data_IF_625701082491
#
_entry.id   IF_625701082491
#
_cell.length_a   1.000
_cell.length_b   1.000
_cell.length_c   1.000
_cell.angle_alpha   90.00
_cell.angle_beta   90.00
_cell.angle_gamma   90.00
#
_symmetry.space_group_name_H-M   'P 1'
#
loop_
_entity.id
_entity.type
_entity.pdbx_description
1 polymer ?
#
# COMPACT_ATOMS: atom_id res chain seq x y z
N UNK A 1 -10.59 22.11 11.51
CA UNK A 1 -10.25 20.92 11.08
C UNK A 1 -10.56 20.85 9.55
N UNK A 2 -9.27 20.57 8.71
CA UNK A 2 -8.98 20.10 7.15
C UNK A 2 -9.28 18.78 7.19
N UNK A 3 -10.33 17.50 6.37
CA UNK A 3 -9.77 16.75 5.80
C UNK A 3 -8.75 16.86 5.02
N UNK A 4 -8.52 15.54 4.45
CA UNK A 4 -7.26 15.61 3.59
C UNK A 4 -7.11 13.99 3.05
N UNK A 5 -6.60 13.87 1.41
CA UNK A 5 -6.12 13.11 1.10
C UNK A 5 -4.90 12.71 0.54
N UNK A 6 -4.39 11.71 -0.02
CA UNK A 6 -3.61 11.29 -0.92
C UNK A 6 -3.96 10.67 -1.77
N UNK A 7 -4.18 10.79 -3.20
CA UNK A 7 -4.19 9.73 -4.38
C UNK A 7 -3.62 10.36 -5.31
N UNK A 8 -3.13 9.23 -6.16
CA UNK A 8 -2.30 8.94 -7.21
C UNK A 8 -3.07 9.50 -8.82
N UNK A 9 -2.94 9.65 -9.61
CA UNK A 9 -3.72 10.49 -10.95
C UNK A 9 -5.02 9.25 -10.81
N UNK A 10 -4.71 7.76 -11.01
CA UNK A 10 -5.38 6.65 -10.98
C UNK A 10 -6.51 6.48 -10.27
N UNK A 11 -6.62 6.66 -8.99
CA UNK A 11 -7.36 7.12 -7.83
C UNK A 11 -8.04 8.72 -8.07
N UNK A 12 -7.72 9.06 -8.69
CA UNK A 12 -8.99 10.49 -8.56
C UNK A 12 -10.70 10.29 -8.52
N UNK A 13 -10.31 9.11 -9.21
CA UNK A 13 -12.36 8.75 -9.22
C UNK A 13 -12.71 8.05 -7.49
N UNK A 14 -11.74 7.36 -6.98
CA UNK A 14 -12.00 7.29 -5.35
C UNK A 14 -12.04 8.76 -4.92
N UNK A 15 -10.79 9.53 -4.83
CA UNK A 15 -10.55 10.71 -4.01
C UNK A 15 -12.11 11.60 -4.28
N UNK A 16 -12.65 11.90 -5.13
CA UNK A 16 -13.23 12.18 -5.88
C UNK A 16 -15.06 12.38 -4.72
N UNK A 17 -15.01 10.76 -5.12
CA UNK A 17 -16.50 10.27 -3.79
C UNK A 17 -15.97 10.49 -2.68
N UNK A 18 -14.58 10.23 -2.46
CA UNK A 18 -14.12 10.85 -0.61
C UNK A 18 -14.45 11.90 -0.66
N UNK A 19 -14.42 13.08 -1.30
CA UNK A 19 -14.29 14.53 -1.18
C UNK A 19 -15.77 14.92 -1.09
N UNK A 20 -16.92 14.58 -1.95
CA UNK A 20 -17.88 14.87 -2.16
C UNK A 20 -18.55 14.49 -0.80
N UNK A 21 -18.65 13.22 -0.63
CA UNK A 21 -19.17 12.70 0.61
C UNK A 21 -18.87 13.68 1.95
N UNK A 22 -17.52 13.75 2.27
CA UNK A 22 -16.64 14.74 3.22
C UNK A 22 -17.92 16.13 3.22
N UNK A 23 -17.69 16.91 2.14
CA UNK A 23 -18.54 17.89 1.69
C UNK A 23 -19.72 17.91 1.96
N UNK A 24 -20.39 17.05 1.78
CA UNK A 24 -21.93 16.72 1.57
C UNK A 24 -22.25 16.44 3.68
N UNK A 25 -21.30 16.04 4.51
CA UNK A 25 -21.23 16.12 5.87
C UNK A 25 -20.64 17.10 6.46
N UNK A 26 -19.94 18.02 5.91
CA UNK A 26 -19.36 19.00 6.13
C UNK A 26 -19.37 20.19 5.19
N UNK A 27 -20.72 21.14 4.97
CA UNK A 27 -20.91 21.89 4.69
C UNK A 27 -20.05 23.35 4.82
N UNK A 28 -19.20 23.83 4.07
CA UNK A 28 -18.41 24.83 3.67
C UNK A 28 -17.63 24.17 4.54
N UNK A 29 -16.71 23.03 4.62
CA UNK A 29 -15.82 22.48 4.99
C UNK A 29 -14.34 22.79 4.23
N UNK A 30 -13.10 22.38 4.73
CA UNK A 30 -11.78 22.78 3.88
C UNK A 30 -11.64 21.28 4.09
N UNK A 31 -11.06 21.23 2.58
CA UNK A 31 -10.32 19.45 2.32
C UNK A 31 -8.66 19.85 1.65
N UNK A 32 -8.29 19.14 1.38
CA UNK A 32 -7.15 19.33 0.92
C UNK A 32 -6.70 18.13 0.26
N UNK A 33 -6.07 17.97 -1.14
CA UNK A 33 -5.66 16.48 -1.55
C UNK A 33 -4.34 16.82 -2.28
N UNK A 34 -3.27 15.78 -1.86
CA UNK A 34 -2.02 15.54 -2.54
C UNK A 34 -2.71 14.82 -3.77
N UNK A 35 -2.04 14.90 -4.89
CA UNK A 35 -1.48 14.11 -5.81
C UNK A 35 0.23 14.31 -6.16
N UNK A 36 0.62 13.00 -5.43
CA UNK A 36 1.55 13.03 -5.89
C UNK A 36 2.93 12.88 -7.08
N UNK A 37 1.77 12.59 -7.74
CA UNK A 37 2.42 11.95 -9.60
C UNK A 37 1.70 12.62 -10.46
N UNK A 38 1.83 14.28 -9.79
CA UNK A 38 1.01 15.14 -11.36
C UNK A 38 2.24 16.04 -10.85
N UNK A 39 3.25 16.49 -11.01
CA UNK A 39 4.14 17.21 -11.04
C UNK A 39 3.75 18.42 -11.65
N UNK A 40 3.19 18.56 -12.72
CA UNK A 40 3.04 19.46 -13.90
C UNK A 40 1.43 20.20 -14.04
N UNK A 41 1.10 19.29 -12.74
CA UNK A 41 -0.68 19.94 -12.48
C UNK A 41 -1.46 19.93 -13.34
N UNK A 42 -1.94 18.91 -14.28
CA UNK A 42 -2.74 18.32 -15.24
C UNK A 42 -3.63 18.10 -14.64
N UNK A 43 -3.88 17.36 -13.85
CA UNK A 43 -5.43 16.75 -13.14
C UNK A 43 -5.88 17.72 -12.04
N UNK A 44 -7.43 17.40 -11.88
CA UNK A 44 -8.21 18.34 -10.64
C UNK A 44 -9.29 17.70 -11.06
N UNK A 45 -9.78 17.75 -9.78
CA UNK A 45 -11.12 16.99 -9.14
C UNK A 45 -12.18 17.92 -9.85
N UNK A 46 -11.80 19.70 -9.85
CA UNK A 46 -12.39 20.44 -9.95
C UNK A 46 -13.71 20.74 -9.04
N UNK A 47 -13.38 20.97 -8.03
CA UNK A 47 -14.22 20.98 -6.59
C UNK A 47 -13.68 21.86 -5.85
N UNK A 48 -14.55 22.36 -5.16
CA UNK A 48 -13.92 23.70 -3.96
C UNK A 48 -13.49 22.87 -2.86
N UNK A 49 -12.24 22.80 -3.38
CA UNK A 49 -11.01 22.17 -2.45
C UNK A 49 -9.73 22.47 -2.54
N UNK A 50 -8.39 22.58 -1.67
CA UNK A 50 -7.28 22.90 -2.01
C UNK A 50 -6.31 21.67 -2.90
N UNK A 51 -6.19 21.82 -3.47
CA UNK A 51 -4.91 20.96 -4.61
C UNK A 51 -3.64 21.31 -4.30
N UNK A 52 -3.03 20.01 -3.59
CA UNK A 52 -1.59 20.48 -3.86
C UNK A 52 -0.60 19.23 -4.35
N UNK A 53 1.05 20.04 -4.48
CA UNK A 53 1.17 18.59 -5.43
C UNK A 53 2.62 18.46 -4.41
N UNK A 54 3.59 17.70 -4.40
CA UNK A 54 5.25 17.67 -3.68
C UNK A 54 5.38 19.10 -3.68
N UNK A 55 5.41 19.51 -4.48
CA UNK A 55 6.54 20.78 -4.32
C UNK A 55 5.99 21.96 -3.53
N UNK A 56 4.49 22.23 -3.09
CA UNK A 56 3.71 22.73 -2.05
C UNK A 56 4.00 22.50 -0.85
N UNK A 57 4.19 21.49 -0.67
CA UNK A 57 4.65 20.52 0.81
C UNK A 57 5.79 21.29 0.76
N UNK A 58 7.25 22.02 0.19
CA UNK A 58 8.22 22.02 0.27
C UNK A 58 8.87 20.43 -0.04
N UNK A 59 9.02 19.72 -0.52
CA UNK A 59 9.73 18.56 -1.15
C UNK A 59 10.02 18.91 -2.61
N UNK A 60 11.58 18.48 -2.40
CA UNK A 60 12.27 18.97 -3.35
C UNK A 60 11.87 17.73 -4.64
N UNK A 61 11.74 17.92 -5.75
CA UNK A 61 12.22 17.08 -6.98
C UNK A 61 12.64 16.22 -6.66
N UNK A 62 14.28 16.01 -6.91
CA UNK A 62 14.82 14.61 -6.32
C UNK A 62 14.69 14.03 -5.43
N UNK A 63 14.14 14.44 -4.03
CA UNK A 63 13.30 13.26 -3.25
C UNK A 63 12.05 12.87 -3.80
N UNK A 64 11.26 13.44 -4.58
CA UNK A 64 9.67 12.70 -5.43
C UNK A 64 11.06 11.65 -6.34
N UNK A 65 11.45 12.10 -6.70
CA UNK A 65 12.16 10.93 -7.68
C UNK A 65 12.82 10.05 -7.63
N UNK A 66 13.66 9.71 -6.16
CA UNK A 66 14.11 8.72 -5.50
C UNK A 66 13.03 7.68 -5.08
N UNK A 67 12.00 8.55 -4.57
CA UNK A 67 11.13 7.86 -3.95
C UNK A 67 9.88 6.95 -5.08
N UNK A 68 9.33 7.80 -6.10
CA UNK A 68 9.35 7.55 -7.58
C UNK A 68 10.00 6.13 -8.40
N UNK A 69 11.03 6.03 -7.88
CA UNK A 69 11.91 4.87 -8.83
C UNK A 69 12.00 3.95 -7.58
N UNK A 70 11.73 4.16 -6.41
CA UNK A 70 11.97 3.03 -4.83
C UNK A 70 10.26 2.43 -4.92
N UNK A 71 9.43 3.36 -5.34
CA UNK A 71 7.81 2.90 -4.90
C UNK A 71 7.11 2.56 -5.75
N UNK A 72 5.82 1.99 -6.40
CA UNK A 72 4.87 1.74 -7.02
C UNK A 72 4.18 3.08 -6.44
N UNK A 73 2.97 3.21 -7.33
CA UNK A 73 2.67 4.36 -7.21
C UNK A 73 1.68 4.56 -5.78
N UNK A 74 0.72 3.02 -5.06
CA UNK A 74 0.37 3.31 -3.94
C UNK A 74 1.27 3.26 -2.90
N UNK A 75 2.25 2.46 -2.85
CA UNK A 75 2.95 3.09 -2.02
C UNK A 75 4.03 4.54 -1.80
N UNK A 76 3.84 5.00 -3.39
CA UNK A 76 4.50 6.45 -3.28
C UNK A 76 3.12 7.54 -2.64
N UNK A 77 2.37 7.20 -2.72
CA UNK A 77 0.86 7.65 -2.00
C UNK A 77 0.97 7.29 -0.60
N UNK A 78 0.81 6.66 -0.10
CA UNK A 78 1.37 6.00 0.96
C UNK A 78 2.35 6.97 1.91
N UNK A 79 3.60 6.93 1.32
CA UNK A 79 4.78 7.47 1.85
C UNK A 79 4.30 9.15 2.16
N UNK A 80 3.57 9.43 1.13
CA UNK A 80 3.29 10.80 1.35
C UNK A 80 2.23 11.58 2.99
N UNK A 81 1.51 10.77 3.30
CA UNK A 81 0.01 11.12 4.04
C UNK A 81 0.97 11.65 5.42
N UNK A 82 2.28 10.95 5.85
CA UNK A 82 2.87 11.97 7.03
C UNK A 82 3.00 13.50 6.33
N UNK A 83 3.73 13.35 5.43
CA UNK A 83 3.80 15.23 4.75
C UNK A 83 2.93 16.23 4.50
N UNK A 84 1.67 15.31 4.20
CA UNK A 84 0.37 16.24 3.93
C UNK A 84 0.05 16.61 5.30
N UNK A 85 -0.17 15.30 5.99
CA UNK A 85 -0.89 15.94 7.96
C UNK A 85 0.61 16.59 8.21
N UNK A 86 1.60 16.68 7.98
CA UNK A 86 2.61 17.75 8.69
C UNK A 86 2.53 19.42 7.98
N UNK A 87 2.43 19.14 6.61
CA UNK A 87 1.91 20.39 6.31
C UNK A 87 0.44 21.21 6.75
N UNK A 88 -0.78 20.54 6.68
CA UNK A 88 -1.56 21.00 7.50
C UNK A 88 -1.28 21.63 8.82
N UNK A 89 -0.82 21.01 9.75
CA UNK A 89 -0.26 20.91 11.11
C UNK A 89 0.77 22.38 11.16
N UNK A 90 1.61 22.42 10.26
CA UNK A 90 2.21 23.42 10.50
C UNK A 90 1.79 24.97 10.54
N UNK A 91 1.01 25.07 9.75
CA UNK A 91 -0.77 25.71 9.06
C UNK A 91 -1.54 26.27 10.34
N UNK A 92 -1.44 25.79 12.08
CA UNK A 92 -1.62 25.59 12.60
C UNK A 92 -3.52 25.13 12.27
N UNK A 93 -3.84 23.89 11.32
CA UNK A 93 -4.50 23.33 11.23
C UNK A 93 -4.77 21.75 12.00
N UNK A 94 -6.22 20.83 12.23
CA UNK A 94 -6.21 19.81 13.23
C UNK A 94 -6.60 18.84 11.15
N UNK A 95 -5.59 18.43 10.87
CA UNK A 95 -5.69 17.35 9.81
C UNK A 95 -6.39 16.24 10.23
N UNK A 96 -7.46 16.15 9.09
CA UNK A 96 -7.87 14.59 9.18
C UNK A 96 -7.73 13.88 7.97
N UNK A 97 -7.16 12.92 8.06
CA UNK A 97 -6.27 12.07 7.24
C UNK A 97 -7.76 11.33 6.89
N UNK A 98 -8.14 10.59 5.78
CA UNK A 98 -8.61 9.76 5.22
C UNK A 98 -8.04 8.88 3.54
N UNK A 99 -7.93 7.77 3.62
CA UNK A 99 -7.92 6.70 2.70
C UNK A 99 -8.42 7.34 0.77
N UNK A 100 -8.08 7.70 0.14
CA UNK A 100 -8.97 7.81 -0.74
C UNK A 100 -10.02 7.09 -1.28
N UNK A 101 -10.31 5.52 -0.60
CA UNK A 101 -11.14 4.85 -1.08
C UNK A 101 -11.88 4.97 0.51
N UNK A 102 -12.04 5.67 0.87
CA UNK A 102 -13.09 6.11 1.86
C UNK A 102 -14.08 6.36 1.62
N UNK A 103 -15.52 6.19 2.27
CA UNK A 103 -16.37 7.28 1.70
C UNK A 103 -17.10 7.98 2.96
N UNK A 104 -17.55 8.86 3.35
CA UNK A 104 -18.04 9.27 4.96
C UNK A 104 -19.77 9.95 4.36
N UNK A 105 -20.04 9.15 5.27
CA UNK A 105 -21.36 9.48 5.99
C UNK A 105 -22.05 10.28 7.05
N UNK A 106 -20.88 10.44 7.96
CA UNK A 106 -21.73 11.91 9.33
C UNK A 106 -20.65 12.23 9.69
N UNK A 107 -20.89 13.47 10.68
CA UNK A 107 -19.85 14.63 10.92
C UNK A 107 -18.47 13.76 11.96
N UNK A 108 -17.38 13.83 10.93
CA UNK A 108 -16.00 13.90 11.43
C UNK A 108 -14.95 15.12 12.59
N UNK A 109 -16.19 15.81 13.13
CA UNK A 109 -16.20 16.41 14.25
C UNK A 109 -15.16 16.19 15.30
N UNK A 110 -15.65 15.34 16.02
CA UNK A 110 -15.56 14.64 17.02
C UNK A 110 -14.08 14.06 17.28
N UNK A 111 -13.05 13.46 15.84
CA UNK A 111 -11.93 12.57 16.05
C UNK A 111 -10.89 14.20 15.97
N UNK A 112 -11.20 15.82 15.42
CA UNK A 112 -10.54 16.70 15.47
C UNK A 112 -10.37 17.55 16.43
N UNK A 113 -11.35 16.79 17.53
CA UNK A 113 -11.89 17.35 18.93
C UNK A 113 -10.38 16.95 19.78
N UNK A 114 -10.71 15.61 19.81
CA UNK A 114 -9.41 14.68 20.15
C UNK A 114 -8.09 14.77 19.54
N UNK A 115 -8.07 15.04 18.34
CA UNK A 115 -6.85 15.35 17.41
C UNK A 115 -6.07 16.74 18.42
N UNK A 116 -6.99 17.55 18.89
CA UNK A 116 -6.97 18.70 19.06
C UNK A 116 -6.20 19.26 20.72
N UNK A 117 -6.59 18.22 21.03
CA UNK A 117 -6.45 17.71 22.54
C UNK A 117 -5.28 17.03 22.92
N UNK A 118 -5.26 15.87 21.89
CA UNK A 118 -4.10 14.51 22.32
C UNK A 118 -3.14 14.69 21.45
N UNK A 119 -2.85 15.38 20.68
CA UNK A 119 -1.66 15.88 18.97
C UNK A 119 -2.08 14.51 18.47
N UNK A 120 -2.05 13.60 18.46
CA UNK A 120 -1.98 12.26 17.08
C UNK A 120 -3.22 11.42 17.85
N UNK A 121 -4.14 10.92 16.77
CA UNK A 121 -5.37 10.06 16.37
C UNK A 121 -5.19 9.38 15.83
N UNK A 122 -5.15 7.85 16.35
CA UNK A 122 -4.88 6.84 15.44
C UNK A 122 -6.18 5.66 15.55
N UNK A 123 -6.81 5.26 14.12
CA UNK A 123 -7.75 4.31 14.18
C UNK A 123 -7.23 2.87 14.19
N UNK A 124 -7.44 1.88 15.26
CA UNK A 124 -7.28 0.50 15.25
C UNK A 124 -8.35 -0.27 14.06
N UNK A 125 -7.82 -1.43 13.50
CA UNK A 125 -8.02 -2.20 12.68
C UNK A 125 -9.17 -3.10 13.15
N UNK A 126 -9.29 -3.27 14.37
CA UNK A 126 -10.70 -3.49 14.93
C UNK A 126 -10.56 -3.04 16.50
N UNK A 127 -12.24 -3.28 16.52
CA UNK A 127 -12.18 -2.39 18.24
C UNK A 127 -12.39 -3.92 18.93
N UNK A 128 -12.35 -5.16 19.29
CA UNK A 128 -12.99 -5.93 19.45
C UNK A 128 -12.35 -7.42 19.23
N UNK A 129 -12.27 -8.19 20.19
CA UNK A 129 -11.61 -10.02 20.03
C UNK A 129 -11.97 -10.38 18.18
N UNK A 130 -11.17 -10.53 17.74
CA UNK A 130 -11.92 -11.51 16.27
C UNK A 130 -12.47 -12.97 16.28
N UNK A 131 -11.11 -13.42 17.34
CA UNK A 131 -11.75 -14.85 17.35
C UNK A 131 -12.22 -15.66 18.74
N UNK A 132 -13.53 -16.05 18.38
CA UNK A 132 -14.10 -17.20 19.05
C UNK A 132 -14.27 -18.26 18.29
N UNK A 133 -13.85 -19.36 18.54
CA UNK A 133 -14.71 -19.98 17.21
C UNK A 133 -16.03 -20.53 17.19
N UNK A 134 -17.21 -19.58 17.89
CA UNK A 134 -18.44 -19.70 17.70
C UNK A 134 -18.67 -18.61 16.61
N UNK A 135 -17.74 -17.58 16.12
CA UNK A 135 -17.63 -16.30 15.69
C UNK A 135 -17.30 -16.77 14.11
N UNK A 136 -16.34 -17.59 14.40
CA UNK A 136 -15.78 -17.91 13.17
C UNK A 136 -16.00 -20.01 12.79
N UNK A 137 -16.90 -20.00 12.27
CA UNK A 137 -16.95 -21.84 12.50
C UNK A 137 -16.29 -22.12 11.28
N UNK A 138 -15.54 -23.15 10.94
CA UNK A 138 -14.44 -23.49 9.91
C UNK A 138 -15.63 -23.33 8.75
N UNK A 139 -15.93 -22.49 7.75
CA UNK A 139 -16.55 -22.47 6.59
C UNK A 139 -16.45 -23.72 5.92
N UNK A 140 -17.57 -24.42 5.22
CA UNK A 140 -17.75 -25.59 4.88
C UNK A 140 -17.19 -25.23 3.21
N UNK A 141 -16.67 -26.88 2.95
CA UNK A 141 -15.85 -26.64 1.22
C UNK A 141 -14.49 -25.90 1.49
N UNK A 142 -13.77 -25.21 2.65
CA UNK A 142 -12.49 -24.41 2.19
C UNK A 142 -11.85 -25.88 3.40
N UNK A 143 -11.48 -26.76 2.31
CA UNK A 143 -10.16 -27.69 2.49
C UNK A 143 -9.25 -27.76 2.49
N UNK A 144 -8.20 -28.58 2.82
CA UNK A 144 -6.89 -28.22 3.39
C UNK A 144 -5.75 -27.31 3.17
N UNK A 145 -5.90 -26.48 1.83
CA UNK A 145 -5.44 -25.36 1.23
C UNK A 145 -5.33 -24.09 2.31
N UNK A 146 -5.95 -23.63 3.25
CA UNK A 146 -6.22 -22.66 4.21
C UNK A 146 -5.57 -23.33 5.30
N UNK A 147 -5.20 -24.29 5.96
CA UNK A 147 -4.16 -24.46 7.07
C UNK A 147 -2.91 -23.76 7.16
N UNK A 148 -2.67 -22.91 6.01
CA UNK A 148 -1.29 -21.96 6.44
C UNK A 148 -1.91 -20.05 6.19
N UNK A 149 -3.25 -19.96 5.68
CA UNK A 149 -4.01 -18.65 5.37
C UNK A 149 -4.19 -18.03 6.84
N UNK A 150 -3.82 -16.79 7.32
CA UNK A 150 -3.33 -15.85 8.14
C UNK A 150 -5.09 -16.02 8.52
N UNK A 151 -5.14 -16.09 9.59
CA UNK A 151 -6.51 -15.35 10.54
C UNK A 151 -6.17 -13.89 10.43
N UNK A 152 -7.31 -13.35 10.63
CA UNK A 152 -7.44 -12.02 10.93
C UNK A 152 -6.68 -11.28 12.31
N UNK A 153 -6.61 -11.92 13.30
CA UNK A 153 -5.76 -11.36 14.16
C UNK A 153 -3.98 -11.69 14.12
N UNK A 154 -3.55 -12.66 12.73
CA UNK A 154 -2.53 -12.87 12.17
C UNK A 154 -2.09 -11.59 11.29
N UNK A 155 -3.29 -11.13 10.25
CA UNK A 155 -3.36 -10.09 9.77
C UNK A 155 -2.76 -8.97 10.43
N UNK A 156 -3.41 -8.21 11.62
CA UNK A 156 -3.42 -7.63 12.68
C UNK A 156 -1.93 -7.18 12.79
N UNK A 157 -1.51 -8.30 13.28
CA UNK A 157 0.07 -8.73 13.83
C UNK A 157 1.15 -8.16 12.35
N UNK A 158 0.55 -8.75 11.16
CA UNK A 158 1.32 -8.29 9.95
C UNK A 158 1.30 -7.38 9.53
N UNK A 159 0.29 -6.59 9.36
CA UNK A 159 -0.47 -5.30 8.39
C UNK A 159 -0.02 -3.74 9.21
N UNK A 160 -0.06 -4.46 11.12
CA UNK A 160 0.03 -3.33 11.73
C UNK A 160 -1.55 -3.33 12.53
N UNK A 161 -1.50 -3.09 13.65
CA UNK A 161 -2.61 -2.81 14.47
C UNK A 161 -3.67 -1.87 14.49
N UNK A 162 -2.71 -0.81 13.52
CA UNK A 162 -3.70 0.76 13.21
C UNK A 162 -4.24 0.60 11.97
N UNK A 163 -5.50 1.61 11.21
CA UNK A 163 -5.39 1.06 9.69
C UNK A 163 -5.16 2.77 9.48
N UNK A 164 -4.25 3.43 8.71
CA UNK A 164 -4.09 4.42 8.44
C UNK A 164 -4.62 4.90 7.78
N UNK A 165 -5.62 4.21 6.96
CA UNK A 165 -7.11 4.69 6.56
C UNK A 165 -7.61 6.04 7.15
N UNK A 166 -7.66 6.08 8.71
CA UNK A 166 -8.38 7.30 9.38
C UNK A 166 -7.00 7.47 10.40
N UNK A 167 -6.71 8.75 10.32
CA UNK A 167 -5.78 9.59 10.84
C UNK A 167 -6.38 10.77 11.56
N UNK A 168 -5.97 11.62 12.73
CA UNK A 168 -6.18 12.61 12.83
C UNK A 168 -4.82 13.33 13.48
N UNK A 169 -4.33 14.47 13.51
CA UNK A 169 -3.33 15.44 13.87
C UNK A 169 -3.26 16.52 14.22
N UNK A 170 -2.94 16.77 15.08
CA UNK A 170 -2.51 18.07 15.44
C UNK A 170 -1.26 18.72 15.85
N UNK A 171 -0.73 19.70 16.50
CA UNK A 171 0.65 20.29 16.55
C UNK A 171 1.74 19.41 17.59
N UNK A 172 0.80 18.84 18.57
CA UNK A 172 0.97 17.64 19.13
C UNK A 172 1.66 16.37 18.22
N UNK A 173 1.46 16.10 17.52
CA UNK A 173 1.85 15.19 16.51
C UNK A 173 3.19 15.27 15.90
N UNK A 174 3.80 16.48 15.58
CA UNK A 174 4.80 16.88 15.00
C UNK A 174 6.16 15.78 15.38
N UNK A 175 6.81 15.26 16.15
CA UNK A 175 7.34 14.77 16.51
C UNK A 175 7.24 13.18 15.86
N UNK A 176 5.76 12.44 16.07
CA UNK A 176 5.61 11.57 15.23
C UNK A 176 5.51 11.59 13.73
N UNK A 177 5.07 12.81 13.07
CA UNK A 177 5.14 12.79 11.87
C UNK A 177 6.79 13.26 11.38
N UNK A 178 7.54 13.66 11.81
CA UNK A 178 8.69 14.02 11.55
C UNK A 178 9.09 12.35 11.71
N UNK A 179 9.27 11.67 12.53
CA UNK A 179 9.82 10.56 12.75
C UNK A 179 9.46 9.56 11.12
N UNK A 180 7.80 9.50 11.31
CA UNK A 180 7.31 8.69 10.29
C UNK A 180 7.35 8.95 8.46
N UNK A 181 7.39 10.51 8.72
CA UNK A 181 8.08 10.73 7.02
C UNK A 181 9.37 10.23 6.85
N UNK A 182 10.76 10.27 7.62
CA UNK A 182 11.72 9.96 7.73
C UNK A 182 11.35 8.13 7.50
N UNK A 183 11.06 7.76 7.54
CA UNK A 183 10.89 6.22 7.83
C UNK A 183 10.16 5.45 6.02
N UNK A 184 8.99 6.27 5.93
CA UNK A 184 8.18 6.32 4.99
C UNK A 184 8.97 6.87 3.57
N UNK A 185 10.01 7.54 3.97
CA UNK A 185 11.03 8.08 3.12
C UNK A 185 11.89 6.84 2.29
N UNK A 186 11.98 5.88 3.05
CA UNK A 186 12.86 5.03 2.73
C UNK A 186 12.31 3.42 3.05
N UNK A 187 11.22 3.14 3.72
CA UNK A 187 10.66 2.02 3.64
C UNK A 187 8.96 2.18 3.92
N UNK A 188 8.61 2.79 2.61
CA UNK A 188 7.21 2.37 2.58
C UNK A 188 7.10 1.46 1.73
N UNK A 189 7.69 0.24 1.70
CA UNK A 189 7.64 -1.14 0.43
C UNK A 189 6.40 -2.20 1.35
N UNK A 190 5.49 -2.45 0.46
CA UNK A 190 4.44 -3.62 0.85
C UNK A 190 5.52 -5.16 0.87
N UNK A 191 6.55 -5.47 1.83
CA UNK A 191 7.25 -6.60 1.97
C UNK A 191 6.90 -7.43 3.45
N UNK A 192 6.10 -7.52 3.31
CA UNK A 192 5.57 -8.52 4.69
C UNK A 192 6.34 -9.41 5.15
N UNK A 193 7.34 -9.70 4.21
CA UNK A 193 8.59 -10.88 4.57
C UNK A 193 9.76 -10.37 5.25
N UNK A 194 9.73 -9.25 4.80
CA UNK A 194 11.14 -7.82 5.67
C UNK A 194 10.36 -7.52 6.59
N UNK A 195 9.52 -7.82 7.26
CA UNK A 195 8.81 -6.89 8.10
C UNK A 195 8.28 -5.46 7.66
N UNK A 196 7.78 -5.52 6.46
CA UNK A 196 7.32 -4.10 5.92
C UNK A 196 6.17 -3.70 5.65
N UNK A 197 5.10 -3.09 5.95
CA UNK A 197 4.09 -3.02 5.35
C UNK A 197 3.51 -2.06 5.30
N UNK A 198 4.14 -1.17 3.90
CA UNK A 198 3.66 0.37 3.49
C UNK A 198 3.99 1.19 5.21
N UNK A 199 3.28 2.30 5.44
CA UNK A 199 3.35 3.61 6.49
C UNK A 199 2.71 3.00 7.14
N UNK A 200 1.61 1.84 7.47
CA UNK A 200 0.90 1.70 8.29
C UNK A 200 1.45 0.43 9.55
N UNK A 201 2.98 -0.39 8.89
CA UNK A 201 3.50 -0.89 9.82
C UNK A 201 4.46 0.01 10.58
N UNK A 202 4.57 1.43 10.65
CA UNK A 202 5.71 2.02 11.21
C UNK A 202 4.75 2.62 12.02
N UNK A 203 2.91 3.13 11.77
CA UNK A 203 1.95 3.77 12.30
C UNK A 203 2.21 3.07 14.12
N UNK A 204 1.89 1.03 13.60
CA UNK A 204 1.92 0.51 15.02
C UNK A 204 3.00 0.50 16.04
N UNK A 205 4.18 1.18 15.66
CA UNK A 205 4.59 1.35 17.28
C UNK A 205 4.93 3.15 17.60
N UNK A 206 3.63 3.48 16.83
CA UNK A 206 3.21 5.09 17.52
C UNK A 206 3.40 5.13 19.17
N UNK A 207 2.38 4.27 19.73
CA UNK A 207 2.09 4.45 21.02
C UNK A 207 3.19 3.83 22.05
N UNK A 208 4.32 3.10 21.86
CA UNK A 208 5.16 2.95 22.26
C UNK A 208 6.42 3.66 22.29
N UNK A 209 6.74 4.25 21.64
CA UNK A 209 7.49 5.77 21.23
C UNK A 209 6.89 6.99 21.19
N UNK A 210 5.58 7.08 21.06
CA UNK A 210 4.97 8.87 21.07
C UNK A 210 3.69 9.08 22.13
N UNK A 211 3.15 10.16 22.35
CA UNK A 211 1.85 10.52 23.07
C UNK A 211 0.86 10.22 21.51
N UNK A 212 0.11 9.49 21.74
CA UNK A 212 -1.16 9.19 20.61
C UNK A 212 -2.33 9.53 21.44
N UNK A 213 -3.28 8.50 21.07
CA UNK A 213 -4.87 8.85 21.28
C UNK A 213 -5.38 7.64 20.32
N UNK A 214 -5.53 6.29 20.82
CA UNK A 214 -6.29 5.17 19.97
C UNK A 214 -8.17 5.45 20.12
N UNK A 215 -8.44 5.53 19.13
CA UNK A 215 -9.72 6.17 19.03
C UNK A 215 -10.38 4.85 18.53
N UNK A 216 -11.00 4.22 19.68
CA UNK A 216 -11.74 2.94 19.12
C UNK A 216 -13.00 2.86 19.17
N UNK A 217 -14.10 4.36 18.92
CA UNK A 217 -15.52 4.59 18.83
C UNK A 217 -16.09 3.39 17.45
N UNK A 218 -17.31 2.52 17.96
CA UNK A 218 -17.72 2.26 16.60
C UNK A 218 -18.64 3.40 15.56
N UNK A 219 -18.27 2.46 14.12
CA UNK A 219 -18.80 3.52 13.56
C UNK A 219 -17.55 4.57 12.64
N UNK A 220 -16.49 4.24 13.11
CA UNK A 220 -15.23 5.19 12.67
C UNK A 220 -14.57 3.93 11.78
N UNK A 221 -14.07 4.50 10.26
CA UNK A 221 -13.18 3.60 9.84
C UNK A 221 -13.52 2.19 9.51
N UNK A 222 -14.71 1.74 9.34
CA UNK A 222 -15.43 0.38 9.26
C UNK A 222 -14.94 0.13 8.28
N UNK A 223 -14.71 -1.01 7.83
CA UNK A 223 -14.25 -1.65 6.81
C UNK A 223 -14.82 -3.44 6.69
N UNK A 224 -14.36 -3.27 5.87
CA UNK A 224 -13.97 -5.39 5.71
C UNK A 224 -14.01 -5.74 7.24
N UNK A 225 -12.76 -5.32 7.63
CA UNK A 225 -12.11 -6.20 9.30
C UNK A 225 -13.33 -6.12 9.85
N UNK A 226 -13.87 -5.41 9.76
CA UNK A 226 -15.51 -5.12 11.67
C UNK A 226 -16.78 -5.88 10.39
N UNK A 227 -16.63 -6.13 9.43
CA UNK A 227 -17.88 -6.92 9.42
C UNK A 227 -18.36 -8.10 9.70
N UNK A 228 -17.24 -8.79 10.15
CA UNK A 228 -17.41 -10.25 10.63
C UNK A 228 -18.29 -9.77 11.66
N UNK A 229 -18.25 -9.22 12.92
CA UNK A 229 -18.44 -8.50 14.25
C UNK A 229 -20.14 -8.28 14.00
N UNK A 230 -20.03 -7.55 13.14
CA UNK A 230 -21.80 -6.98 13.32
C UNK A 230 -21.46 -5.81 11.26
N UNK A 231 -22.98 -6.51 11.51
CA UNK A 231 -23.39 -5.77 10.02
C UNK A 231 -23.71 -4.27 10.48
N UNK A 232 -23.80 -3.78 8.98
CA UNK A 232 -24.63 -2.45 8.78
C UNK A 232 -26.00 -2.39 9.46
N UNK A 233 -26.50 -1.81 10.31
CA UNK A 233 -27.82 -1.30 10.13
C UNK A 233 -28.37 -0.12 9.43
N UNK A 234 -29.55 -0.29 9.48
CA UNK A 234 -30.06 1.43 8.75
C UNK A 234 -31.67 2.05 9.75
N UNK A 235 -31.32 2.71 10.03
CA UNK A 235 -32.23 3.70 10.83
C UNK A 235 -32.78 4.94 10.15
N UNK A 236 -33.62 5.09 9.92
CA UNK A 236 -34.20 6.60 9.17
C UNK A 236 -33.42 6.99 8.09
N UNK A 237 -32.91 6.00 7.15
CA UNK A 237 -32.49 5.65 5.98
C UNK A 237 -31.04 5.96 6.04
N UNK A 238 -30.18 6.30 7.81
CA UNK A 238 -28.78 6.58 8.02
C UNK A 238 -28.11 5.19 8.39
N UNK A 239 -26.69 4.70 7.87
CA UNK A 239 -26.19 3.73 8.58
C UNK A 239 -25.98 3.62 10.33
N UNK A 240 -25.33 2.61 10.51
CA UNK A 240 -25.61 2.21 12.06
C UNK A 240 -24.84 1.15 12.28
N UNK A 241 -23.25 1.12 12.77
CA UNK A 241 -22.55 -0.14 13.37
C UNK A 241 -22.51 -0.07 14.91
N UNK A 242 -23.13 -1.03 15.43
CA UNK A 242 -23.51 -1.58 17.23
C UNK A 242 -23.67 0.25 17.76
N UNK A 243 -24.61 0.22 16.68
CA UNK A 243 -26.02 1.20 17.22
C UNK A 243 -25.12 2.61 17.12
N UNK A 244 -24.46 3.02 16.73
CA UNK A 244 -23.35 3.83 16.88
C UNK A 244 -23.84 4.38 15.25
N UNK A 245 -24.21 6.07 14.76
CA UNK A 245 -23.69 6.66 13.27
C UNK A 245 -22.46 5.55 12.87
N UNK A 246 -22.61 5.23 11.28
CA UNK A 246 -21.50 4.93 10.18
C UNK A 246 -21.19 6.28 10.36
N UNK A 247 -19.75 6.56 10.64
CA UNK A 247 -19.22 7.80 9.82
C UNK A 247 -18.80 7.97 8.69
N UNK A 248 -17.90 6.77 8.42
CA UNK A 248 -17.18 6.49 7.49
C UNK A 248 -16.37 4.98 7.14
N UNK A 249 -16.86 4.60 6.13
CA UNK A 249 -16.82 3.23 5.25
C UNK A 249 -15.62 3.26 4.93
N UNK A 250 -14.36 2.40 4.67
CA UNK A 250 -13.36 2.08 4.08
C UNK A 250 -13.41 0.98 3.10
N UNK A 251 -13.44 0.97 1.71
CA UNK A 251 -13.40 0.40 0.51
C UNK A 251 -12.32 -0.44 0.40
N UNK A 252 -11.70 -0.99 1.04
CA UNK A 252 -10.47 -1.95 0.52
C UNK A 252 -10.24 -2.22 -0.33
N UNK A 253 -9.89 -2.63 -1.53
CA UNK A 253 -9.58 -3.15 -2.64
C UNK A 253 -10.70 -3.58 -3.61
N UNK A 254 -11.58 -2.41 -3.06
CA UNK A 254 -13.25 -2.72 -3.52
C UNK A 254 -13.14 -2.57 -5.23
N UNK A 255 -13.96 -3.55 -5.77
CA UNK A 255 -14.09 -3.02 -7.13
C UNK A 255 -15.97 -2.66 -7.49
N UNK A 256 -15.82 -1.16 -8.27
CA UNK A 256 -17.63 -1.09 -8.48
C UNK A 256 -18.21 -2.20 -9.14
N UNK A 257 -17.44 -2.76 -10.19
CA UNK A 257 -18.05 -3.79 -11.19
C UNK A 257 -18.86 -5.18 -10.36
N UNK A 258 -18.37 -6.04 -9.08
CA UNK A 258 -18.73 -6.51 -8.37
C UNK A 258 -19.61 -6.19 -7.32
N UNK A 259 -20.08 -5.05 -6.89
CA UNK A 259 -20.29 -4.50 -5.31
C UNK A 259 -20.95 -5.55 -4.27
N UNK A 260 -21.46 -6.89 -4.91
CA UNK A 260 -21.80 -7.64 -3.82
C UNK A 260 -20.25 -8.55 -3.44
N UNK A 261 -19.11 -8.30 -3.74
CA UNK A 261 -17.78 -8.53 -3.31
C UNK A 261 -17.80 -7.35 -2.11
N UNK A 262 -16.72 -7.67 -1.22
CA UNK A 262 -16.51 -6.47 -0.11
C UNK A 262 -15.09 -6.02 -0.74
N UNK A 263 -14.39 -6.92 -1.19
CA UNK A 263 -13.41 -6.61 -2.06
C UNK A 263 -12.74 -7.66 -3.15
N UNK A 264 -11.97 -7.20 -4.09
CA UNK A 264 -11.82 -8.07 -5.32
C UNK A 264 -10.34 -9.09 -4.70
N UNK A 265 -9.87 -8.92 -3.95
CA UNK A 265 -8.90 -9.83 -3.01
C UNK A 265 -9.18 -10.81 -3.25
N UNK A 266 -9.20 -12.31 -3.82
CA UNK A 266 -9.47 -13.18 -3.80
C UNK A 266 -9.12 -14.27 -1.98
N UNK A 267 -7.72 -13.92 -1.89
CA UNK A 267 -7.51 -14.41 -0.93
C UNK A 267 -8.08 -13.85 0.72
N UNK A 268 -8.78 -12.79 0.14
CA UNK A 268 -9.15 -11.80 1.23
C UNK A 268 -10.45 -12.45 1.39
N UNK A 269 -11.09 -12.40 0.51
CA UNK A 269 -12.50 -12.52 0.42
C UNK A 269 -12.89 -14.00 0.59
N UNK A 270 -12.14 -15.26 0.90
CA UNK A 270 -12.19 -16.44 1.27
C UNK A 270 -12.13 -16.09 3.10
N UNK A 271 -11.66 -15.93 3.38
CA UNK A 271 -11.99 -15.32 4.90
C UNK A 271 -12.77 -14.49 5.65
N UNK A 272 -13.38 -13.33 4.79
CA UNK A 272 -14.34 -12.93 5.14
C UNK A 272 -15.80 -13.17 4.75
N UNK A 273 -16.72 -13.08 5.25
CA UNK A 273 -18.02 -12.77 4.99
C UNK A 273 -18.16 -12.12 3.41
N UNK A 274 -19.14 -12.97 2.24
CA UNK A 274 -19.65 -11.57 1.57
C UNK A 274 -20.45 -10.93 1.80
N UNK A 275 -20.27 -9.82 0.96
CA UNK A 275 -21.34 -8.73 1.22
C UNK A 275 -23.31 -9.34 0.98
N UNK A 276 -23.64 -10.25 0.19
CA UNK A 276 -24.73 -10.94 0.59
C UNK A 276 -25.32 -11.35 1.94
N UNK A 277 -24.28 -12.37 2.93
CA UNK A 277 -24.22 -12.30 4.21
C UNK A 277 -24.59 -11.38 5.22
N UNK A 278 -24.37 -10.08 4.84
CA UNK A 278 -24.20 -9.05 5.62
C UNK A 278 -25.16 -7.91 4.29
N UNK A 279 -26.40 -7.84 4.69
CA UNK A 279 -27.60 -6.95 3.94
C UNK A 279 -27.30 -5.73 3.77
N UNK A 280 -27.01 -5.14 5.21
CA UNK A 280 -26.80 -3.57 5.33
C UNK A 280 -25.21 -3.00 4.37
N UNK A 281 -24.27 -4.17 4.86
CA UNK A 281 -22.90 -3.37 4.01
C UNK A 281 -23.17 -3.79 2.80
N UNK A 282 -24.17 -4.89 2.38
CA UNK A 282 -23.76 -4.78 0.75
C UNK A 282 -24.82 -3.76 0.30
N UNK A 283 -25.79 -2.88 1.07
CA UNK A 283 -26.43 -1.59 0.80
C UNK A 283 -25.50 -0.36 0.47
N UNK A 284 -24.40 -0.31 1.49
CA UNK A 284 -23.51 0.59 1.39
C UNK A 284 -22.43 0.21 0.10
N UNK A 285 -22.06 -0.96 0.08
CA UNK A 285 -21.25 -1.19 -1.15
C UNK A 285 -22.27 -1.11 -2.49
N UNK A 286 -22.83 -0.91 -2.71
CA UNK A 286 -24.07 -0.55 -3.88
C UNK A 286 -24.04 0.65 -3.70
N UNK A 287 -24.21 1.47 -3.14
CA UNK A 287 -24.11 3.25 -2.96
C UNK A 287 -23.07 3.60 -2.96
N UNK A 288 -22.05 2.70 -3.10
CA UNK A 288 -20.21 3.04 -3.00
C UNK A 288 -20.23 3.32 -4.57
N UNK A 289 -20.93 1.70 -5.45
CA UNK A 289 -20.02 1.50 -6.24
C UNK A 289 -20.98 2.32 -7.23
N UNK A 290 -22.38 2.64 -7.25
CA UNK A 290 -22.63 3.68 -7.98
C UNK A 290 -22.07 5.08 -8.23
N UNK A 291 -22.01 5.95 -6.61
CA UNK A 291 -21.10 7.26 -7.01
C UNK A 291 -19.81 7.14 -7.57
N UNK A 292 -18.96 5.85 -7.63
CA UNK A 292 -17.34 6.11 -8.01
C UNK A 292 -17.70 5.43 -9.45
N UNK A 293 -18.55 4.45 -10.20
CA UNK A 293 -19.09 4.44 -11.64
C UNK A 293 -19.06 6.18 -12.05
N UNK A 294 -20.36 7.08 -11.01
CA UNK A 294 -20.63 8.12 -11.80
C UNK A 294 -19.28 9.06 -11.34
N UNK A 295 -18.38 8.52 -10.44
CA UNK A 295 -17.27 9.74 -10.62
C UNK A 295 -16.29 9.68 -11.32
N UNK A 296 -16.21 8.93 -12.46
CA UNK A 296 -15.25 8.24 -13.73
C UNK A 296 -14.09 7.45 -12.81
N UNK A 297 -14.72 6.71 -12.42
CA UNK A 297 -13.38 5.75 -11.81
C UNK A 297 -12.84 4.69 -12.59
N UNK A 298 -13.83 4.14 -13.86
CA UNK A 298 -13.07 3.69 -15.19
C UNK A 298 -11.69 4.24 -15.96
N UNK A 299 -12.43 5.43 -16.26
CA UNK A 299 -11.26 6.78 -16.59
C UNK A 299 -10.12 7.00 -16.16
N UNK A 300 -10.41 7.49 -14.49
CA UNK A 300 -9.53 7.04 -13.57
C UNK A 300 -8.24 6.25 -13.73
N UNK A 301 -8.69 5.01 -14.05
CA UNK A 301 -7.91 3.84 -13.68
C UNK A 301 -7.10 3.70 -14.70
N UNK A 302 -7.59 4.41 -15.75
CA UNK A 302 -6.47 4.28 -17.42
C UNK A 302 -5.96 5.36 -17.19
N UNK A 303 -5.59 6.39 -16.38
CA UNK A 303 -4.44 7.70 -16.03
C UNK A 303 -3.58 6.73 -15.65
N UNK A 304 -2.36 6.78 -16.06
CA UNK A 304 -1.02 6.27 -16.06
C UNK A 304 -0.36 7.30 -15.12
N UNK A 305 0.52 7.19 -13.79
CA UNK A 305 1.18 7.57 -13.54
C UNK A 305 2.60 7.70 -14.71
N UNK A 306 3.17 9.42 -14.45
CA UNK A 306 4.81 9.39 -15.18
C UNK A 306 5.52 8.75 -14.67
N UNK A 307 5.45 8.43 -13.53
CA UNK A 307 6.36 7.12 -12.84
C UNK A 307 6.36 5.86 -13.12
N UNK A 308 5.82 5.65 -13.91
CA UNK A 308 5.45 3.59 -14.32
C UNK A 308 6.17 3.42 -15.49
N UNK A 309 6.72 4.83 -16.30
CA UNK A 309 7.21 4.37 -17.39
C UNK A 309 8.53 5.11 -17.46
N UNK A 310 9.83 4.63 -18.25
CA UNK A 310 10.49 5.47 -18.83
C UNK A 310 10.72 6.02 -19.77
N UNK A 311 11.53 7.28 -20.32
CA UNK A 311 11.25 7.38 -21.66
C UNK A 311 11.15 6.40 -22.56
N UNK A 312 10.91 6.28 -23.99
CA UNK A 312 11.31 4.92 -24.98
C UNK A 312 9.86 3.91 -24.50
N UNK A 313 8.89 4.19 -23.87
CA UNK A 313 8.15 3.21 -23.01
C UNK A 313 8.51 2.31 -22.67
N UNK A 314 9.32 2.24 -21.51
CA UNK A 314 10.01 1.06 -20.67
C UNK A 314 9.00 1.31 -19.39
N UNK A 315 8.31 -0.09 -19.50
CA UNK A 315 7.82 0.11 -17.71
C UNK A 315 8.62 -0.21 -16.49
N UNK A 316 8.83 0.83 -16.02
CA UNK A 316 9.28 0.31 -14.11
C UNK A 316 8.93 -0.78 -13.40
N UNK A 317 9.09 -1.80 -13.27
CA UNK A 317 8.87 -3.08 -13.01
C UNK A 317 9.33 -2.92 -11.49
N UNK A 318 8.79 -4.26 -10.53
CA UNK A 318 9.24 -4.12 -9.65
C UNK A 318 10.68 -4.90 -9.02
N UNK A 319 10.91 -5.13 -9.65
CA UNK A 319 12.83 -5.50 -9.78
C UNK A 319 13.50 -4.48 -9.91
N UNK A 320 13.42 -3.49 -10.82
CA UNK A 320 13.69 -2.45 -11.14
C UNK A 320 14.03 -1.35 -9.95
N UNK A 321 12.80 -1.43 -9.48
CA UNK A 321 12.74 -0.24 -8.34
C UNK A 321 13.47 -1.27 -7.02
N UNK A 322 13.17 -2.59 -7.11
CA UNK A 322 13.95 -3.32 -5.78
C UNK A 322 15.82 -2.86 -5.91
N UNK A 323 15.92 -3.26 -7.06
CA UNK A 323 17.45 -2.96 -7.16
C UNK A 323 17.91 -1.63 -6.91
N UNK A 324 16.91 -0.69 -7.34
CA UNK A 324 17.73 1.25 -6.91
C UNK A 324 17.28 1.26 -5.31
N UNK A 325 16.37 0.68 -5.09
CA UNK A 325 15.99 0.61 -3.52
C UNK A 325 17.35 0.37 -2.70
N UNK A 326 17.75 -0.88 -3.05
CA UNK A 326 18.91 -1.18 -2.34
C UNK A 326 20.08 -0.69 -2.47
N UNK A 327 20.40 -0.92 -3.74
CA UNK A 327 21.55 0.44 -4.12
C UNK A 327 21.63 1.55 -3.80
N UNK A 328 20.21 2.52 -3.40
CA UNK A 328 20.07 4.34 -3.08
C UNK A 328 20.34 3.65 -1.01
N UNK A 329 20.00 2.88 -0.65
CA UNK A 329 19.83 2.68 1.00
C UNK A 329 21.68 2.17 1.49
N UNK A 330 22.21 1.34 0.21
CA UNK A 330 23.46 0.88 0.58
C UNK A 330 24.44 2.81 0.52
N UNK A 331 24.29 3.17 -0.44
CA UNK A 331 24.69 4.28 -0.65
C UNK A 331 25.00 5.20 0.46
N UNK A 332 23.70 5.52 0.74
CA UNK A 332 23.06 6.81 2.05
C UNK A 332 24.02 5.92 3.39
N UNK A 333 24.15 4.84 3.33
CA UNK A 333 24.88 3.96 4.64
C UNK A 333 26.67 4.00 4.34
N UNK A 334 26.91 4.67 3.03
CA UNK A 334 28.43 4.64 2.77
C UNK A 334 28.86 3.50 1.92
N UNK A 335 28.14 3.00 1.31
CA UNK A 335 28.95 1.68 0.73
C UNK A 335 28.38 1.80 -1.08
N UNK A 336 28.97 2.13 -1.70
CA UNK A 336 28.90 2.38 -3.11
C UNK A 336 28.45 3.72 -3.49
N UNK A 337 28.11 4.31 -4.90
CA UNK A 337 27.92 4.78 -5.38
C UNK A 337 26.34 5.19 -5.46
N UNK A 338 25.92 6.31 -5.49
CA UNK A 338 24.55 6.86 -5.88
C UNK A 338 24.23 5.70 -7.02
N UNK A 339 22.76 5.38 -6.95
CA UNK A 339 22.42 4.87 -8.25
C UNK A 339 21.94 5.88 -9.24
N UNK A 340 22.11 5.48 -10.41
CA UNK A 340 21.10 6.46 -11.36
C UNK A 340 19.82 6.64 -11.20
N UNK A 341 19.50 8.15 -11.60
CA UNK A 341 17.73 7.96 -11.56
C UNK A 341 17.19 8.65 -12.72
N UNK A 342 16.75 7.91 -13.56
CA UNK A 342 15.90 8.45 -15.28
C UNK A 342 14.88 9.48 -14.84
N UNK A 343 14.23 9.51 -13.88
CA UNK A 343 13.39 10.61 -13.54
C UNK A 343 13.88 11.52 -13.26
N UNK A 344 15.24 11.84 -12.29
CA UNK A 344 16.12 12.99 -12.39
C UNK A 344 16.97 13.57 -13.52
N UNK A 345 17.70 12.64 -14.34
CA UNK A 345 18.89 12.87 -15.37
C UNK A 345 18.44 12.82 -16.60
N UNK A 346 17.33 12.47 -16.90
CA UNK A 346 16.79 11.90 -17.97
C UNK A 346 17.54 10.56 -19.25
N UNK A 347 18.33 10.57 -18.38
CA UNK A 347 19.64 9.11 -18.72
C UNK A 347 18.44 7.92 -18.52
N UNK A 348 17.56 7.42 -19.36
CA UNK A 348 17.41 5.77 -19.34
C UNK A 348 18.67 4.60 -19.98
N UNK A 349 19.31 5.16 -20.88
CA UNK A 349 20.04 4.54 -21.43
C UNK A 349 21.37 3.98 -20.46
N UNK A 350 21.27 4.84 -19.50
CA UNK A 350 22.71 5.05 -18.54
C UNK A 350 22.15 3.93 -17.38
N UNK A 351 20.66 4.34 -16.90
CA UNK A 351 19.87 3.52 -15.80
C UNK A 351 19.57 1.94 -16.40
N UNK A 352 19.47 1.34 -17.80
CA UNK A 352 18.89 0.31 -18.31
C UNK A 352 20.56 -0.41 -18.04
N UNK A 353 22.19 0.27 -18.44
CA UNK A 353 23.26 0.18 -18.64
C UNK A 353 23.37 -0.48 -17.11
N UNK A 354 23.33 0.18 -15.74
CA UNK A 354 23.57 -0.08 -14.49
C UNK A 354 22.68 -1.16 -14.20
N UNK A 355 21.52 -1.51 -14.29
CA UNK A 355 20.77 -3.01 -14.59
C UNK A 355 21.59 -4.24 -14.88
N UNK A 356 22.06 -3.85 -15.90
CA UNK A 356 22.81 -4.92 -16.28
C UNK A 356 24.49 -5.19 -15.88
N UNK A 357 24.77 -4.36 -14.75
CA UNK A 357 25.73 -4.23 -14.54
C UNK A 357 25.98 -5.31 -13.37
N UNK A 358 26.43 -5.99 -12.69
CA UNK A 358 26.63 -7.20 -11.86
C UNK A 358 26.45 -6.07 -10.27
N UNK A 359 26.09 -6.42 -9.57
CA UNK A 359 25.59 -5.39 -7.68
C UNK A 359 26.89 -6.11 -7.67
N UNK A 360 27.49 -7.15 -7.73
CA UNK A 360 29.04 -7.24 -7.06
C UNK A 360 29.74 -7.86 -7.76
N UNK A 361 30.92 -7.34 -7.69
CA UNK A 361 32.35 -8.26 -8.57
C UNK A 361 32.18 -10.13 -8.32
N UNK A 362 32.20 -10.35 -8.96
CA UNK A 362 32.10 -12.10 -9.01
C UNK A 362 32.96 -12.81 -8.47
N UNK A 363 32.69 -13.97 -7.57
CA UNK A 363 33.75 -14.40 -7.00
C UNK A 363 34.64 -15.23 -8.17
N UNK A 364 35.68 -16.20 -7.63
CA UNK A 364 36.40 -16.64 -8.72
C UNK A 364 35.81 -18.26 -9.55
N UNK A 365 35.01 -18.03 -10.56
CA UNK A 365 34.42 -19.14 -11.44
C UNK A 365 33.04 -18.82 -10.94
N UNK A 366 32.60 -17.92 -10.56
CA UNK A 366 31.10 -17.63 -10.14
C UNK A 366 30.44 -16.64 -11.42
N UNK A 367 29.58 -16.76 -11.98
CA UNK A 367 28.80 -15.71 -12.93
C UNK A 367 28.55 -14.72 -12.28
N UNK A 368 28.45 -13.40 -13.14
CA UNK A 368 28.21 -12.29 -12.49
C UNK A 368 26.42 -12.14 -12.43
N UNK A 369 25.61 -11.74 -11.48
CA UNK A 369 23.97 -11.47 -11.39
C UNK A 369 24.28 -10.25 -12.04
N UNK A 370 23.10 -9.95 -12.35
CA UNK A 370 22.67 -8.33 -13.25
C UNK A 370 21.74 -7.59 -11.76
N UNK A 371 22.20 -6.61 -11.25
CA UNK A 371 21.50 -5.70 -10.64
C UNK A 371 20.12 -6.17 -10.70
N UNK A 372 19.53 -6.05 -11.75
CA UNK A 372 18.19 -6.47 -11.92
C UNK A 372 17.86 -8.07 -11.33
N UNK A 373 18.24 -8.98 -11.41
CA UNK A 373 17.96 -9.98 -10.57
C UNK A 373 18.45 -10.66 -9.82
N UNK A 374 19.16 -9.55 -9.13
CA UNK A 374 19.80 -9.04 -7.44
C UNK A 374 18.23 -8.12 -6.86
N UNK A 375 17.68 -7.50 -7.39
CA UNK A 375 16.45 -6.58 -7.27
C UNK A 375 15.48 -8.06 -7.35
N UNK A 376 14.95 -8.43 -8.33
CA UNK A 376 14.02 -9.90 -8.07
C UNK A 376 14.06 -10.66 -6.88
N UNK A 377 15.83 -11.21 -6.36
CA UNK A 377 16.26 -11.90 -5.42
C UNK A 377 16.07 -11.90 -4.15
N UNK A 378 16.11 -10.15 -3.97
CA UNK A 378 15.98 -9.25 -2.98
C UNK A 378 14.28 -9.40 -2.32
N UNK A 379 13.79 -8.80 -3.72
CA UNK A 379 11.97 -8.37 -3.38
C UNK A 379 11.35 -10.10 -2.91
N UNK A 380 11.43 -11.60 -3.20
CA UNK A 380 10.88 -12.07 -2.96
C UNK A 380 11.46 -13.14 -1.88
N UNK A 381 10.96 -13.07 -1.06
CA UNK A 381 11.94 -13.76 0.70
C UNK A 381 11.79 -15.17 -0.17
N UNK A 382 11.07 -15.96 -0.83
CA UNK A 382 11.05 -17.44 -1.28
C UNK A 382 12.08 -17.47 -2.15
N UNK A 383 11.96 -16.92 -2.84
CA UNK A 383 14.13 -16.76 -4.00
C UNK A 383 14.72 -16.73 -2.95
N UNK A 384 14.93 -15.66 -1.70
CA UNK A 384 16.15 -15.28 -1.17
C UNK A 384 16.12 -16.46 0.26
N UNK A 385 15.53 -16.88 0.69
CA UNK A 385 15.50 -18.51 1.22
C UNK A 385 15.52 -19.74 0.45
N UNK A 386 15.48 -19.30 -0.90
CA UNK A 386 16.05 -20.35 -1.55
C UNK A 386 17.90 -20.57 -2.36
N UNK A 387 17.91 -19.53 -2.46
CA UNK A 387 19.54 -19.67 -2.96
C UNK A 387 20.18 -17.83 -1.83
N UNK A 388 20.52 -18.51 -1.03
CA UNK A 388 20.94 -17.27 0.27
C UNK A 388 22.09 -16.84 0.06
N UNK A 389 22.98 -17.33 -1.17
CA UNK A 389 23.88 -16.96 -1.31
C UNK A 389 24.08 -16.18 -2.90
N UNK A 390 23.41 -15.12 -3.01
CA UNK A 390 23.19 -14.14 -4.38
C UNK A 390 23.43 -12.85 -4.27
N UNK A 391 24.68 -12.27 -4.91
CA UNK A 391 25.40 -12.85 -5.86
C UNK A 391 26.63 -13.84 -5.12
N UNK A 392 26.88 -14.78 -5.55
CA UNK A 392 27.66 -15.39 -5.06
C UNK A 392 27.56 -17.29 -5.09
N UNK A 393 27.93 -17.76 -3.97
CA UNK A 393 28.25 -19.80 -4.51
C UNK A 393 26.90 -20.41 -5.46
N UNK A 394 25.65 -19.56 -5.18
CA UNK A 394 24.15 -19.55 -5.48
C UNK A 394 24.17 -19.35 -7.14
N UNK A 395 24.86 -18.22 -7.69
CA UNK A 395 24.65 -17.97 -8.58
C UNK A 395 24.42 -18.42 -9.92
N UNK A 396 25.02 -19.70 -10.22
CA UNK A 396 24.78 -20.24 -11.36
C UNK A 396 23.77 -21.08 -11.43
N UNK A 397 23.36 -21.09 -10.11
CA UNK A 397 21.86 -22.42 -9.55
C UNK A 397 20.76 -21.55 -10.06
N UNK A 398 20.98 -20.26 -9.84
CA UNK A 398 20.01 -19.23 -9.86
C UNK A 398 19.68 -18.55 -10.90
N UNK A 399 20.68 -18.70 -11.62
CA UNK A 399 20.53 -17.99 -13.03
C UNK A 399 19.99 -19.26 -13.85
N UNK A 400 20.18 -20.57 -13.61
CA UNK A 400 19.74 -21.38 -14.64
C UNK A 400 18.29 -21.19 -13.88
N UNK A 401 17.97 -21.28 -12.94
CA UNK A 401 16.61 -21.20 -12.53
C UNK A 401 15.33 -20.10 -13.16
N UNK A 402 16.31 -19.25 -13.45
CA UNK A 402 15.32 -18.07 -13.73
C UNK A 402 14.15 -18.21 -15.46
N UNK A 403 14.93 -18.37 -15.54
CA UNK A 403 13.95 -18.61 -17.24
C UNK A 403 13.14 -20.11 -17.25
N UNK A 404 12.78 -20.97 -16.37
CA UNK A 404 12.36 -21.90 -16.15
C UNK A 404 11.12 -21.18 -15.11
N UNK A 405 11.49 -21.06 -14.32
CA UNK A 405 10.55 -19.78 -12.98
C UNK A 405 9.47 -18.93 -13.83
N UNK A 406 10.16 -18.23 -15.03
CA UNK A 406 9.43 -17.36 -15.78
C UNK A 406 8.60 -18.23 -16.79
N UNK A 407 9.07 -19.44 -17.55
CA UNK A 407 8.04 -19.96 -18.43
C UNK A 407 6.80 -20.63 -17.59
N UNK A 408 7.09 -21.10 -16.39
CA UNK A 408 6.08 -21.63 -15.52
C UNK A 408 4.88 -20.48 -14.81
N UNK A 409 5.54 -19.41 -14.69
CA UNK A 409 4.68 -18.21 -14.40
C UNK A 409 4.75 -17.74 -13.00
N UNK A 410 6.02 -18.11 -12.17
CA UNK A 410 6.05 -18.37 -11.07
C UNK A 410 6.65 -17.27 -10.47
N UNK A 411 7.51 -16.69 -11.74
CA UNK A 411 8.42 -14.97 -11.29
C UNK A 411 7.88 -13.91 -13.05
N UNK A 412 7.77 -12.74 -12.97
CA UNK A 412 7.82 -11.85 -13.51
C UNK A 412 9.39 -11.46 -13.97
N UNK A 413 9.50 -11.19 -15.13
CA UNK A 413 11.00 -10.87 -15.57
C UNK A 413 11.08 -10.40 -16.62
N UNK A 414 11.44 -9.15 -17.25
CA UNK A 414 11.30 -8.50 -18.26
C UNK A 414 12.50 -8.87 -19.35
N UNK A 415 12.14 -9.61 -20.52
CA UNK A 415 12.84 -10.06 -21.59
C UNK A 415 14.10 -10.23 -21.65
N UNK A 416 14.86 -9.15 -21.35
CA UNK A 416 15.90 -8.56 -21.72
C UNK A 416 16.67 -9.37 -20.43
N UNK A 417 15.89 -9.36 -18.74
CA UNK A 417 17.10 -9.70 -18.46
C UNK A 417 16.82 -11.57 -17.66
N UNK A 418 15.75 -11.89 -19.01
CA UNK A 418 15.78 -13.63 -18.91
C UNK A 418 17.40 -14.50 -19.57
N UNK A 419 17.77 -14.93 -18.55
CA UNK A 419 18.92 -15.15 -18.92
C UNK A 419 18.92 -16.03 -20.05
N UNK A 420 20.50 -16.48 -21.00
CA UNK A 420 20.34 -17.23 -22.18
C UNK A 420 20.78 -18.46 -21.52
N UNK A 421 19.90 -19.60 -21.37
CA UNK A 421 20.12 -20.99 -20.90
C UNK A 421 20.55 -21.77 -21.93
N UNK A 422 21.72 -22.49 -22.11
CA UNK A 422 22.55 -23.48 -22.53
C UNK A 422 22.28 -24.97 -22.12
N UNK A 423 21.85 -25.11 -21.08
CA UNK A 423 21.78 -26.50 -20.13
C UNK A 423 20.59 -26.97 -19.56
N UNK A 424 20.56 -28.33 -19.47
CA UNK A 424 19.31 -28.80 -18.57
C UNK A 424 19.71 -28.14 -17.34
N UNK A 425 18.72 -27.99 -16.50
CA UNK A 425 18.73 -27.39 -15.56
C UNK A 425 18.35 -28.67 -14.28
N UNK A 426 19.41 -27.97 -13.56
CA UNK A 426 19.24 -29.84 -12.39
C UNK A 426 17.91 -29.52 -11.73
N UNK A 427 17.44 -30.79 -11.55
CA UNK A 427 16.52 -31.06 -10.95
C UNK A 427 15.90 -29.99 -9.40
N UNK A 428 14.74 -29.64 -9.31
CA UNK A 428 14.69 -28.39 -8.71
C UNK A 428 14.85 -29.13 -7.08
N UNK A 429 15.22 -28.64 -6.23
CA UNK A 429 15.91 -29.12 -4.54
C UNK A 429 14.44 -29.27 -4.11
N UNK A 430 13.66 -30.56 -3.54
CA UNK A 430 12.59 -31.16 -3.32
C UNK A 430 12.06 -29.92 -2.09
N UNK A 431 13.43 -29.04 -1.45
CA UNK A 431 13.33 -28.46 -0.64
C UNK A 431 12.69 -26.72 -0.91
N UNK A 432 12.94 -26.75 -1.79
CA UNK A 432 12.94 -25.45 -2.49
C UNK A 432 11.37 -26.06 -3.45
N UNK A 433 10.66 -26.62 -3.75
CA UNK A 433 9.56 -26.79 -4.03
C UNK A 433 8.49 -27.02 -3.25
N UNK A 434 8.53 -27.24 -2.40
CA UNK A 434 8.22 -27.42 -0.71
C UNK A 434 7.68 -25.61 -0.47
N UNK A 435 8.71 -25.18 -0.55
CA UNK A 435 9.08 -23.58 0.38
C UNK A 435 8.19 -22.48 -0.53
N UNK A 436 8.13 -23.22 -2.21
CA UNK A 436 7.77 -22.10 -3.17
C UNK A 436 6.20 -22.60 -3.05
N UNK A 437 5.98 -23.71 -2.51
CA UNK A 437 4.26 -24.35 -2.64
C UNK A 437 4.02 -23.44 -1.53
N UNK A 438 4.75 -23.39 -0.16
CA UNK A 438 4.14 -22.69 1.05
C UNK A 438 4.33 -21.35 0.88
N UNK A 439 5.38 -21.00 0.07
CA UNK A 439 4.87 -18.88 -0.03
C UNK A 439 4.19 -18.62 -0.80
N UNK A 440 3.70 -19.54 -1.80
CA UNK A 440 2.51 -19.03 -3.03
C UNK A 440 1.25 -19.20 -2.37
N UNK A 441 1.15 -20.14 -1.03
CA UNK A 441 0.00 -20.50 -0.82
C UNK A 441 0.24 -19.04 0.58
N UNK A 442 1.13 -18.79 0.76
CA UNK A 442 0.91 -17.42 2.01
C UNK A 442 0.76 -16.09 0.98
N UNK A 443 1.33 -16.15 -0.18
CA UNK A 443 1.04 -14.64 -0.68
C UNK A 443 -0.40 -15.35 -1.23
N UNK A 444 -1.11 -15.89 -1.51
CA UNK A 444 -2.18 -16.44 -1.64
C UNK A 444 -3.16 -16.28 -0.36
N UNK A 445 -2.65 -16.25 0.25
CA UNK A 445 -3.23 -15.71 1.60
C UNK A 445 -3.30 -14.21 2.00
N UNK A 446 -2.53 -13.47 1.53
CA UNK A 446 -2.58 -12.38 1.80
C UNK A 446 -3.10 -11.35 0.60
#
# INVERSE_FOLDING_TARGET
MVGCTVASRRFLGQARVLVESYLEQHPGGRFTLLIPDDPEGERSLDLPIEEVRPADLGIEPAEVHRMALSYNVKELACAMKGRLLRFLVERGDVGVLLDGDVCVYDDLTPIAEVARAEGLVLSPHCTVPHFTPERYPPMPGHAPRMRNALGPDQMMVLAGTFNTGLMAASAGAVPFLEWWNERTARYCLLEPGRGLFQEQGWAALAPTLFDCHVFPEPGWNVSLFDLPMEDVTWEDGRPRVQGAPLRCFHFITFDPRSPEKLTCEEHIAGVWPAAEARPGAARVCREYADRLLAAGHEEALADTSPYEWLDGGIRVDENMRAAYAEALLQHEAGRGEAPPNPFEDGDVEGFLAWLDEPAEPPGEGEPPVPRYLVGLHTRLPWVFGSFKDVPGQDSERYLSWVPDAVDVGDIEVAERWVPEVHREPPPPDPAFVTLQEQYRDLLGAL
#
